data_IF_447436733734
#
_entry.id   IF_447436733734
#
_cell.length_a   1.000
_cell.length_b   1.000
_cell.length_c   1.000
_cell.angle_alpha   90.00
_cell.angle_beta   90.00
_cell.angle_gamma   90.00
#
_symmetry.space_group_name_H-M   'P 1'
#
loop_
_entity.id
_entity.type
_entity.pdbx_description
1 polymer ?
#
# COMPACT_ATOMS: atom_id res chain seq x y z
N UNK A 1 25.03 -10.56 2.17
CA UNK A 1 25.46 -10.59 0.88
C UNK A 1 24.39 -8.46 0.79
N UNK A 2 25.57 -7.83 -0.33
CA UNK A 2 24.13 -6.51 -0.31
C UNK A 2 23.49 -6.68 -1.18
N UNK A 3 22.54 -5.65 -0.54
CA UNK A 3 21.02 -5.53 -1.55
C UNK A 3 21.26 -5.24 -2.97
N UNK A 4 20.75 -5.94 -3.86
CA UNK A 4 20.63 -5.83 -5.49
C UNK A 4 19.48 -4.92 -6.10
N UNK A 5 18.60 -4.71 -5.04
CA UNK A 5 17.75 -4.41 -5.40
C UNK A 5 17.32 -3.24 -5.85
N UNK A 6 18.11 -2.81 -7.43
CA UNK A 6 18.37 -1.64 -8.04
C UNK A 6 17.43 -1.70 -9.32
N UNK A 7 16.68 -0.39 -9.06
CA UNK A 7 16.00 0.13 -10.53
C UNK A 7 16.14 0.09 -11.31
N UNK A 8 15.28 -0.43 -12.95
CA UNK A 8 16.13 -0.16 -14.20
C UNK A 8 15.97 1.09 -14.26
N UNK A 9 15.01 1.99 -13.89
CA UNK A 9 15.36 3.23 -14.32
C UNK A 9 15.24 3.82 -12.84
N UNK A 10 16.53 4.33 -12.39
CA UNK A 10 16.78 4.57 -11.01
C UNK A 10 16.01 6.04 -10.50
N UNK A 11 15.96 7.14 -11.42
CA UNK A 11 15.11 8.30 -11.19
C UNK A 11 13.90 8.09 -11.27
N UNK A 12 13.35 7.01 -11.65
CA UNK A 12 12.02 6.42 -11.34
C UNK A 12 11.39 6.81 -9.76
N UNK A 13 12.23 6.66 -8.75
CA UNK A 13 11.68 6.19 -7.72
C UNK A 13 10.83 7.38 -6.75
N UNK A 14 11.49 8.33 -6.87
CA UNK A 14 11.10 9.43 -6.35
C UNK A 14 9.59 9.88 -6.86
N UNK A 15 9.34 9.72 -8.03
CA UNK A 15 8.23 10.07 -8.45
C UNK A 15 7.11 8.63 -8.08
N UNK A 16 7.60 7.24 -8.47
CA UNK A 16 6.43 6.43 -7.79
C UNK A 16 6.07 6.98 -6.47
N UNK A 17 7.55 7.24 -5.58
CA UNK A 17 6.62 7.28 -4.52
C UNK A 17 5.68 8.84 -3.95
N UNK A 18 6.12 9.28 -5.22
CA UNK A 18 5.24 10.72 -4.93
C UNK A 18 3.56 10.09 -5.44
N UNK A 19 3.28 9.81 -6.45
CA UNK A 19 2.19 8.46 -6.81
C UNK A 19 1.84 7.98 -5.92
N UNK A 20 2.32 6.94 -5.25
CA UNK A 20 1.60 6.05 -4.35
C UNK A 20 1.39 6.93 -3.11
N UNK A 21 1.65 7.86 -2.48
CA UNK A 21 1.02 9.15 -1.55
C UNK A 21 -0.40 9.71 -2.52
N UNK A 22 -0.49 10.10 -3.11
CA UNK A 22 -0.96 10.98 -4.44
C UNK A 22 -2.39 9.87 -4.32
N UNK A 23 -2.31 8.52 -4.73
CA UNK A 23 -3.55 7.35 -4.72
C UNK A 23 -3.73 7.22 -3.30
N UNK A 24 -2.87 7.15 -2.30
CA UNK A 24 -3.42 6.67 -0.84
C UNK A 24 -4.12 8.19 -0.62
N UNK A 25 -3.94 9.02 -0.45
CA UNK A 25 -5.15 10.14 -0.62
C UNK A 25 -6.34 10.36 -0.70
N UNK A 26 -6.26 9.92 -2.28
CA UNK A 26 -7.51 9.90 -3.31
C UNK A 26 -8.53 8.34 -2.63
N UNK A 27 -7.92 7.54 -2.65
CA UNK A 27 -8.57 6.37 -1.33
C UNK A 27 -8.65 6.42 0.12
N UNK A 28 -8.41 7.95 0.65
CA UNK A 28 -8.45 7.86 2.04
C UNK A 28 -7.90 7.48 2.78
N UNK A 29 -6.73 6.78 2.66
CA UNK A 29 -5.85 6.02 3.67
C UNK A 29 -5.86 6.83 4.99
N UNK A 30 -5.16 8.03 4.70
CA UNK A 30 -4.72 8.27 5.84
C UNK A 30 -5.96 8.71 7.15
N UNK A 31 -7.07 8.84 6.89
CA UNK A 31 -8.15 9.27 6.99
C UNK A 31 -8.84 7.70 8.60
N UNK A 32 -7.88 6.71 8.02
CA UNK A 32 -8.23 5.91 9.02
C UNK A 32 -7.39 6.24 10.59
N UNK A 33 -6.44 6.77 10.42
CA UNK A 33 -5.64 7.12 11.28
C UNK A 33 -6.25 8.81 11.61
N UNK A 34 -7.23 8.96 11.17
CA UNK A 34 -7.64 10.81 11.79
C UNK A 34 -6.86 11.98 11.29
N UNK A 35 -6.01 11.72 10.12
CA UNK A 35 -5.11 12.46 9.51
C UNK A 35 -5.83 12.84 8.04
N UNK A 36 -5.21 14.17 7.43
CA UNK A 36 -5.90 14.25 6.07
C UNK A 36 -4.96 13.70 4.89
N UNK A 37 -3.68 13.49 5.40
CA UNK A 37 -2.77 13.80 4.27
C UNK A 37 -1.78 12.49 4.44
N UNK A 38 -1.32 11.64 3.27
CA UNK A 38 -0.53 10.24 3.84
C UNK A 38 1.13 11.04 3.19
N UNK A 39 1.49 10.40 4.38
CA UNK A 39 3.00 11.23 4.27
C UNK A 39 3.98 10.23 4.62
N UNK A 40 5.53 9.91 4.55
CA UNK A 40 6.43 8.98 4.62
C UNK A 40 6.79 8.91 6.26
N UNK A 41 6.08 10.41 7.14
CA UNK A 41 6.53 10.00 8.80
C UNK A 41 5.36 9.50 9.47
N UNK A 42 3.73 9.54 8.56
CA UNK A 42 2.73 8.57 9.22
C UNK A 42 2.43 7.37 8.44
N UNK A 43 3.40 6.90 7.06
CA UNK A 43 2.77 5.59 6.32
C UNK A 43 2.63 4.57 7.29
N UNK A 44 3.32 4.05 7.62
CA UNK A 44 3.63 2.90 8.82
C UNK A 44 2.43 2.98 10.25
N UNK A 45 2.35 3.75 10.32
CA UNK A 45 1.15 3.98 11.49
C UNK A 45 -0.42 3.62 10.41
N UNK A 46 -0.64 4.75 8.76
CA UNK A 46 -1.73 4.73 8.41
C UNK A 46 -1.89 2.70 8.09
N UNK A 47 -0.75 2.32 7.15
CA UNK A 47 -0.52 0.86 7.73
C UNK A 47 -1.55 -0.23 8.06
N UNK A 48 -0.40 0.56 9.57
CA UNK A 48 -0.87 -0.65 10.62
C UNK A 48 -2.53 -0.59 11.07
N UNK A 49 -2.76 0.65 11.42
CA UNK A 49 -3.96 0.93 11.50
C UNK A 49 -4.71 0.09 10.59
N UNK A 50 -4.76 -0.03 9.53
CA UNK A 50 -5.37 -0.67 8.26
C UNK A 50 -5.04 -1.84 8.17
N UNK A 51 -4.31 -2.49 8.40
CA UNK A 51 -3.97 -4.27 8.70
C UNK A 51 -5.17 -4.58 9.85
N UNK A 52 -5.29 -3.87 10.96
CA UNK A 52 -5.90 -4.77 12.05
C UNK A 52 -7.37 -4.27 12.32
N UNK A 53 -8.19 -3.54 11.47
CA UNK A 53 -9.26 -3.20 10.64
C UNK A 53 -9.61 -3.84 10.07
N UNK A 54 -9.09 -4.43 8.59
CA UNK A 54 -9.54 -5.50 7.72
C UNK A 54 -9.03 -6.39 8.28
N UNK A 55 -8.04 -7.43 9.05
CA UNK A 55 -7.75 -8.21 10.30
C UNK A 55 -9.51 -8.88 10.76
N UNK A 56 -10.10 -7.65 11.83
CA UNK A 56 -11.34 -7.50 12.15
C UNK A 56 -12.40 -7.65 11.22
N UNK A 57 -12.34 -7.13 9.79
CA UNK A 57 -13.27 -7.57 8.68
C UNK A 57 -13.56 -8.75 8.43
N UNK A 58 -12.50 -9.41 8.15
CA UNK A 58 -11.88 -11.11 8.09
C UNK A 58 -11.92 -11.49 9.18
N UNK A 59 -12.43 -11.35 10.34
CA UNK A 59 -12.13 -12.67 11.55
C UNK A 59 -10.98 -13.01 11.31
N UNK A 60 -9.91 -12.53 11.53
CA UNK A 60 -8.73 -13.19 11.81
C UNK A 60 -8.00 -12.42 13.36
N UNK A 61 -8.58 -11.78 13.95
CA UNK A 61 -7.79 -10.84 14.98
C UNK A 61 -7.66 -11.93 16.06
N UNK A 62 -8.93 -12.81 16.22
CA UNK A 62 -8.29 -13.34 17.46
C UNK A 62 -7.25 -14.79 17.02
N UNK A 63 -6.88 -14.64 16.11
CA UNK A 63 -5.53 -15.34 15.24
C UNK A 63 -3.95 -15.25 15.60
N UNK A 64 -4.60 -13.27 15.65
CA UNK A 64 -3.11 -12.45 16.13
C UNK A 64 -2.92 -12.76 17.61
N UNK A 65 -2.07 -13.11 17.57
CA UNK A 65 -1.18 -13.10 19.41
C UNK A 65 -0.27 -12.43 19.88
N UNK A 66 -0.59 -11.14 20.52
CA UNK A 66 0.11 -10.25 20.83
C UNK A 66 0.83 -9.43 19.34
N UNK A 67 0.17 -8.99 18.37
CA UNK A 67 0.75 -8.28 16.94
C UNK A 67 1.30 -9.36 16.53
N UNK A 68 1.53 -10.67 16.63
CA UNK A 68 2.40 -11.84 15.74
C UNK A 68 1.73 -12.63 14.66
N UNK A 69 1.70 -12.28 13.33
CA UNK A 69 0.71 -12.69 12.74
C UNK A 69 1.36 -13.94 11.83
N UNK A 70 2.24 -15.07 12.39
CA UNK A 70 2.98 -15.89 12.07
C UNK A 70 2.27 -17.13 11.88
N UNK A 71 1.36 -17.47 12.73
CA UNK A 71 0.49 -18.60 13.07
C UNK A 71 -0.59 -18.30 12.04
N UNK A 72 -0.88 -17.04 11.33
CA UNK A 72 -1.87 -17.27 10.47
C UNK A 72 -1.13 -17.91 9.00
N UNK A 73 -2.18 -18.21 8.11
CA UNK A 73 -1.82 -19.38 6.69
C UNK A 73 -1.72 -17.38 5.80
N UNK A 74 -0.69 -18.00 5.08
CA UNK A 74 0.02 -17.12 3.83
C UNK A 74 -1.18 -16.59 3.03
N UNK A 75 -2.46 -17.09 3.17
CA UNK A 75 -3.30 -16.41 2.01
C UNK A 75 -4.56 -15.86 3.30
N UNK A 76 -4.31 -15.98 4.31
CA UNK A 76 -4.74 -14.93 5.31
C UNK A 76 -4.10 -14.19 5.37
N UNK A 77 -3.20 -13.63 5.46
CA UNK A 77 -2.38 -12.58 5.61
C UNK A 77 -2.15 -11.74 3.99
N UNK A 78 -2.27 -12.42 3.10
CA UNK A 78 -2.32 -12.38 1.77
C UNK A 78 -3.45 -11.45 1.48
N UNK A 79 -4.93 -11.72 2.15
CA UNK A 79 -6.06 -11.41 1.69
C UNK A 79 -5.85 -9.64 2.42
N UNK A 80 -5.48 -9.92 3.58
CA UNK A 80 -5.25 -8.77 4.22
C UNK A 80 -4.13 -7.49 3.46
N UNK A 81 -3.59 -8.24 3.21
CA UNK A 81 -2.33 -7.04 2.44
C UNK A 81 -3.01 -6.71 0.94
N UNK A 82 -3.68 -7.91 0.46
CA UNK A 82 -4.45 -7.49 -0.94
C UNK A 82 -5.20 -6.47 -0.78
N UNK A 83 -6.33 -6.41 0.02
CA UNK A 83 -6.89 -4.81 0.59
C UNK A 83 -6.51 -4.02 0.47
N UNK A 84 -5.55 -3.54 0.93
CA UNK A 84 -4.69 -2.30 0.97
C UNK A 84 -3.77 -2.42 0.05
N UNK A 85 -2.70 -3.00 -0.38
CA UNK A 85 -1.57 -3.14 -1.24
C UNK A 85 -2.40 -3.10 -2.67
N UNK A 86 -3.15 -4.20 -2.76
CA UNK A 86 -3.32 -4.43 -4.40
C UNK A 86 -4.63 -3.14 -4.72
N UNK A 87 -5.61 -2.58 -4.06
CA UNK A 87 -6.53 -1.64 -4.70
C UNK A 87 -5.28 -0.06 -4.49
N UNK A 88 -4.04 -0.07 -3.90
CA UNK A 88 -3.32 1.32 -4.27
C UNK A 88 -2.37 0.77 -5.58
N UNK A 89 -1.69 -0.26 -5.38
CA UNK A 89 -0.88 -0.39 -6.75
C UNK A 89 -1.69 -0.75 -7.65
N UNK A 90 -2.52 -1.10 -8.08
CA UNK A 90 -3.86 -1.24 -9.30
C UNK A 90 -4.10 0.35 -9.70
N UNK A 91 -4.59 1.16 -8.40
CA UNK A 91 -4.92 2.43 -9.16
C UNK A 91 -3.24 2.96 -9.98
N UNK A 92 -2.28 2.72 -8.66
CA UNK A 92 -1.14 3.25 -9.81
C UNK A 92 -0.65 2.54 -11.09
N UNK A 93 -0.88 1.45 -11.27
CA UNK A 93 -0.33 0.85 -12.87
C UNK A 93 -1.96 1.25 -13.29
N UNK A 94 -2.81 1.33 -13.40
CA UNK A 94 -3.85 2.35 -14.15
C UNK A 94 -3.60 3.96 -14.01
N UNK A 95 -3.14 4.45 -13.47
CA UNK A 95 -2.83 6.19 -14.07
C UNK A 95 -1.22 5.91 -14.63
N UNK A 96 -0.35 4.85 -14.33
CA UNK A 96 0.58 4.67 -15.25
C UNK A 96 0.41 4.78 -16.68
N UNK A 97 -0.38 4.10 -16.85
CA UNK A 97 -0.69 3.30 -17.84
C UNK A 97 -1.36 4.68 -18.93
N UNK A 98 -2.43 5.54 -18.48
CA UNK A 98 -2.90 6.14 -18.69
C UNK A 98 -2.43 7.78 -19.23
N UNK A 99 -1.16 7.70 -18.66
CA UNK A 99 -0.13 8.68 -18.70
C UNK A 99 1.21 8.54 -19.85
N UNK A 100 1.29 6.85 -19.88
CA UNK A 100 1.68 6.39 -21.44
C UNK A 100 0.88 7.12 -22.52
N UNK A 101 -0.40 6.04 -22.35
CA UNK A 101 -1.25 6.61 -23.78
C UNK A 101 -1.52 8.01 -23.97
N UNK A 102 -1.30 8.81 -23.24
CA UNK A 102 -1.33 10.21 -23.17
C UNK A 102 -0.08 11.16 -23.69
N UNK A 103 0.94 10.23 -23.52
CA UNK A 103 2.51 10.20 -24.34
C UNK A 103 2.75 10.12 -25.60
N UNK A 104 2.16 8.88 -26.12
CA UNK A 104 2.09 8.57 -27.39
C UNK A 104 1.13 8.84 -28.04
N UNK A 105 -0.08 9.63 -27.43
CA UNK A 105 -0.98 10.54 -28.41
C UNK A 105 -0.34 11.10 -28.74
N UNK A 106 1.02 12.19 -28.00
CA UNK A 106 1.30 13.49 -28.42
C UNK A 106 2.17 13.37 -29.79
#
# INVERSE_FOLDING_TARGET
MPNQNQLLVPAADFRLDALKYEIANELGYPLHVGERVATPQNWNRILDQMKYEIAQELGLTPHIKNGYWGDLSSRACGAVGGRIGGKLGGNMVRQMILFAEQNLLK
#
